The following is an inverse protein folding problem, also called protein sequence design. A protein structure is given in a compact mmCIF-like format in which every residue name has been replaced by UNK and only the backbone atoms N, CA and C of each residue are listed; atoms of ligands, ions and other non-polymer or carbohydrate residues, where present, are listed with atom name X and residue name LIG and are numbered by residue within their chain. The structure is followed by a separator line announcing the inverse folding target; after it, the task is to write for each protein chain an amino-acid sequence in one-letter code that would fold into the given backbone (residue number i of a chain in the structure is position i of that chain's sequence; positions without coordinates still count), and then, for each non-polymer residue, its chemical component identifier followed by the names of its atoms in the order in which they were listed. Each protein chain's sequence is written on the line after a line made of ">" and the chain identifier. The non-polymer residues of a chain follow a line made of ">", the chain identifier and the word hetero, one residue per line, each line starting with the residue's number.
data_IF_872968443196
#
_entry.id   IF_872968443196
#
_cell.length_a   1.000
_cell.length_b   1.000
_cell.length_c   1.000
_cell.angle_alpha   90.00
_cell.angle_beta   90.00
_cell.angle_gamma   90.00
#
_symmetry.space_group_name_H-M   'P 1'
#
loop_
_entity.id
_entity.type
_entity.pdbx_description
1 polymer ?
#
# COMPACT_ATOMS: atom_id res chain seq x y z
N UNK A 1 31.51 20.82 -30.51
CA UNK A 1 31.43 19.81 -31.77
C UNK A 1 30.34 18.43 -31.78
N UNK A 2 29.74 18.89 -32.35
CA UNK A 2 28.49 17.36 -32.84
C UNK A 2 27.53 16.63 -32.16
N UNK A 3 26.58 17.57 -32.03
CA UNK A 3 25.40 17.33 -31.99
C UNK A 3 25.14 15.63 -32.56
N UNK A 4 24.30 14.56 -32.04
CA UNK A 4 23.21 13.31 -32.77
C UNK A 4 22.03 13.19 -32.04
N UNK A 5 20.96 13.45 -32.71
CA UNK A 5 19.65 13.41 -32.90
C UNK A 5 19.31 12.13 -33.57
N UNK A 6 18.62 11.30 -32.98
CA UNK A 6 17.24 10.46 -34.04
C UNK A 6 16.72 10.67 -34.50
N UNK A 7 16.23 11.31 -35.41
CA UNK A 7 15.23 10.81 -36.43
C UNK A 7 13.45 10.72 -36.45
N UNK A 8 13.07 11.55 -36.60
CA UNK A 8 11.55 11.81 -36.88
C UNK A 8 11.27 10.91 -37.89
N UNK A 9 9.87 9.51 -37.57
CA UNK A 9 9.01 9.04 -38.96
C UNK A 9 8.73 10.36 -39.91
N UNK A 10 8.83 10.96 -40.53
CA UNK A 10 8.23 11.27 -41.83
C UNK A 10 7.19 10.63 -42.83
N UNK A 11 5.90 11.23 -42.68
CA UNK A 11 5.06 10.79 -43.62
C UNK A 11 5.06 10.46 -44.79
N UNK A 12 4.87 9.60 -45.62
CA UNK A 12 5.31 9.57 -47.28
C UNK A 12 4.29 10.08 -47.84
N UNK A 13 3.87 11.57 -48.22
CA UNK A 13 3.62 12.30 -49.54
C UNK A 13 4.36 12.07 -50.22
N UNK A 14 3.38 10.94 -51.45
CA UNK A 14 4.18 10.91 -52.85
C UNK A 14 2.33 11.15 -53.47
N UNK A 15 1.67 11.92 -54.10
CA UNK A 15 2.00 12.63 -55.68
C UNK A 15 1.76 11.21 -56.50
N UNK A 16 0.53 11.44 -56.79
CA UNK A 16 0.01 11.71 -58.04
C UNK A 16 0.06 10.57 -59.34
N UNK A 17 -0.63 10.36 -60.21
CA UNK A 17 -0.88 9.51 -61.52
C UNK A 17 -1.78 8.08 -60.89
N UNK A 18 -2.79 7.69 -61.43
CA UNK A 18 -3.52 7.89 -62.47
C UNK A 18 -4.71 7.60 -62.94
N UNK A 19 -5.51 7.73 -63.69
CA UNK A 19 -7.24 8.05 -63.92
C UNK A 19 -7.30 6.45 -64.02
N UNK A 20 -8.02 5.95 -62.74
CA UNK A 20 -8.83 4.93 -63.27
C UNK A 20 -10.50 5.19 -63.54
N UNK A 21 -10.45 4.76 -64.78
CA UNK A 21 -11.71 5.21 -65.99
C UNK A 21 -13.08 4.62 -65.33
N UNK A 22 -13.94 5.88 -64.49
CA UNK A 22 -15.00 5.53 -64.59
C UNK A 22 -15.45 4.58 -65.96
N UNK A 23 -16.03 3.44 -65.55
CA UNK A 23 -16.47 2.37 -66.73
C UNK A 23 -18.01 3.33 -66.62
N UNK A 24 -18.22 4.60 -66.91
CA UNK A 24 -19.47 5.01 -67.45
C UNK A 24 -19.18 4.11 -69.03
N UNK A 25 -20.52 3.40 -69.10
CA UNK A 25 -20.84 1.96 -70.56
C UNK A 25 -21.25 2.95 -71.09
N UNK A 26 -21.01 4.42 -71.79
CA UNK A 26 -21.53 4.63 -72.75
C UNK A 26 -20.72 4.04 -74.07
N UNK A 27 -21.61 3.04 -74.96
CA UNK A 27 -20.93 2.36 -75.96
C UNK A 27 -21.73 3.38 -76.96
N UNK A 28 -20.89 4.72 -77.50
CA UNK A 28 -20.81 4.98 -79.02
C UNK A 28 -20.79 4.26 -79.85
N UNK A 29 -21.57 3.18 -80.37
CA UNK A 29 -21.77 2.64 -81.56
C UNK A 29 -20.56 3.64 -82.83
N UNK A 30 -19.35 3.93 -83.53
CA UNK A 30 -18.81 4.11 -84.19
C UNK A 30 -18.09 3.50 -84.67
N UNK A 31 -18.06 2.44 -85.75
CA UNK A 31 -17.68 2.15 -86.64
C UNK A 31 -18.37 0.78 -87.55
N UNK A 32 -18.27 1.47 -89.01
CA UNK A 32 -19.00 0.34 -90.11
C UNK A 32 -18.18 -0.89 -90.32
N UNK A 33 -18.42 -2.08 -89.20
CA UNK A 33 -17.98 -3.68 -89.31
C UNK A 33 -19.02 -3.81 -90.04
N UNK A 34 -18.61 -4.57 -91.18
CA UNK A 34 -19.82 -5.24 -92.27
C UNK A 34 -20.36 -6.38 -91.42
N UNK A 35 -22.07 -6.52 -91.77
CA UNK A 35 -22.94 -7.66 -90.88
C UNK A 35 -22.24 -8.63 -91.18
N UNK A 36 -22.21 -9.31 -90.65
CA UNK A 36 -22.05 -10.91 -90.27
C UNK A 36 -23.25 -11.25 -89.60
N UNK A 37 -24.24 -11.53 -89.96
CA UNK A 37 -25.58 -11.99 -89.42
C UNK A 37 -25.28 -13.36 -88.00
N UNK A 38 -25.30 -13.58 -86.53
CA UNK A 38 -25.25 -14.86 -86.05
C UNK A 38 -26.37 -15.55 -86.08
N UNK A 39 -25.94 -16.92 -85.96
CA UNK A 39 -26.99 -17.76 -86.44
C UNK A 39 -27.24 -18.04 -85.26
N UNK A 40 -26.84 -17.71 -84.05
CA UNK A 40 -27.40 -17.82 -82.33
C UNK A 40 -27.83 -16.83 -82.00
N UNK A 41 -29.18 -16.77 -81.30
CA UNK A 41 -29.77 -16.02 -80.61
C UNK A 41 -28.74 -15.56 -79.60
N UNK A 42 -28.40 -14.12 -79.62
CA UNK A 42 -27.86 -13.48 -78.57
C UNK A 42 -28.45 -13.72 -77.45
N UNK A 43 -27.65 -13.75 -76.37
CA UNK A 43 -27.94 -13.97 -75.05
C UNK A 43 -28.81 -12.76 -74.36
N UNK A 44 -30.20 -13.40 -73.80
CA UNK A 44 -31.13 -12.13 -73.64
C UNK A 44 -30.11 -11.69 -72.70
N UNK A 45 -29.85 -10.42 -72.30
CA UNK A 45 -28.77 -9.83 -71.30
C UNK A 45 -29.66 -9.41 -70.03
N UNK A 46 -29.26 -9.67 -68.68
CA UNK A 46 -29.55 -10.06 -67.90
C UNK A 46 -29.49 -8.91 -67.03
N UNK A 47 -30.49 -8.33 -66.88
CA UNK A 47 -31.07 -6.69 -66.45
C UNK A 47 -30.72 -6.77 -65.21
N UNK A 48 -29.68 -6.47 -64.93
CA UNK A 48 -29.27 -5.93 -63.37
C UNK A 48 -30.10 -4.29 -63.02
N UNK A 49 -31.04 -4.85 -62.39
CA UNK A 49 -31.59 -4.39 -61.64
C UNK A 49 -31.00 -3.34 -60.55
N UNK A 50 -29.96 -2.56 -60.63
CA UNK A 50 -29.06 -1.64 -59.93
C UNK A 50 -30.32 -0.56 -59.05
N UNK A 51 -30.51 -0.82 -57.99
CA UNK A 51 -31.00 -0.34 -56.83
C UNK A 51 -30.08 1.23 -56.57
N UNK A 52 -31.16 2.08 -57.36
CA UNK A 52 -30.04 3.84 -57.19
C UNK A 52 -30.64 4.48 -55.82
N UNK A 53 -30.21 4.36 -54.82
CA UNK A 53 -30.39 5.24 -54.13
C UNK A 53 -31.40 6.62 -53.88
N UNK A 54 -32.72 6.77 -53.39
CA UNK A 54 -33.98 7.87 -53.65
C UNK A 54 -32.52 8.64 -52.85
N UNK A 55 -33.13 10.27 -53.60
CA UNK A 55 -32.06 11.45 -52.96
C UNK A 55 -32.72 11.94 -51.10
N UNK A 56 -33.76 10.74 -50.65
CA UNK A 56 -34.18 11.13 -49.57
C UNK A 56 -33.17 10.24 -48.70
N UNK A 57 -33.29 8.82 -49.07
CA UNK A 57 -32.39 7.81 -48.82
C UNK A 57 -30.88 8.55 -48.31
N UNK A 58 -30.34 9.23 -49.39
CA UNK A 58 -28.95 9.52 -49.42
C UNK A 58 -28.75 10.61 -48.20
N UNK A 59 -30.03 11.68 -47.95
CA UNK A 59 -29.76 12.27 -47.23
C UNK A 59 -30.40 11.87 -45.83
N UNK A 60 -31.30 10.49 -45.41
CA UNK A 60 -31.32 10.32 -44.21
C UNK A 60 -29.60 9.38 -43.76
N UNK A 61 -29.34 8.77 -44.95
CA UNK A 61 -28.08 7.36 -44.74
C UNK A 61 -26.79 8.89 -44.05
N UNK A 62 -26.63 10.14 -44.76
CA UNK A 62 -25.90 11.04 -44.33
C UNK A 62 -26.15 11.72 -43.34
N UNK A 63 -27.48 12.22 -42.35
CA UNK A 63 -27.95 12.45 -41.14
C UNK A 63 -27.89 10.88 -40.25
N UNK A 64 -28.19 10.39 -40.57
CA UNK A 64 -27.89 8.88 -39.43
C UNK A 64 -26.35 8.56 -38.98
N UNK A 65 -25.34 8.75 -39.97
CA UNK A 65 -23.56 8.40 -40.42
C UNK A 65 -23.24 9.75 -38.88
N UNK A 66 -24.03 11.10 -39.24
CA UNK A 66 -23.62 11.98 -38.62
C UNK A 66 -23.86 11.95 -36.98
N UNK A 67 -25.17 11.16 -37.16
CA UNK A 67 -25.51 11.45 -35.46
C UNK A 67 -24.96 10.21 -34.99
N UNK A 68 -24.51 8.96 -35.61
CA UNK A 68 -23.85 7.67 -35.13
C UNK A 68 -22.61 8.23 -34.91
N UNK A 69 -21.77 8.66 -35.37
CA UNK A 69 -20.10 9.42 -35.20
C UNK A 69 -20.16 10.18 -34.55
N UNK A 70 -21.16 10.94 -33.77
CA UNK A 70 -20.90 12.25 -32.96
C UNK A 70 -21.22 11.48 -31.98
N UNK A 71 -22.46 10.28 -31.71
CA UNK A 71 -22.28 9.15 -30.53
C UNK A 71 -20.90 8.72 -30.01
N UNK A 72 -20.78 7.91 -31.31
CA UNK A 72 -19.53 6.96 -31.10
C UNK A 72 -18.66 8.17 -30.54
N UNK A 73 -18.21 9.15 -30.76
CA UNK A 73 -17.10 9.98 -30.66
C UNK A 73 -17.26 10.14 -28.87
N UNK A 74 -18.67 10.96 -28.55
CA UNK A 74 -18.87 11.09 -26.78
C UNK A 74 -18.45 9.72 -26.12
N UNK A 75 -18.98 8.83 -26.66
CA UNK A 75 -18.98 7.74 -26.18
C UNK A 75 -17.39 7.02 -25.76
N UNK A 76 -16.09 7.08 -26.77
CA UNK A 76 -15.09 7.41 -26.83
C UNK A 76 -14.70 8.19 -25.88
N UNK A 77 -14.79 8.84 -26.08
CA UNK A 77 -14.14 10.00 -24.91
C UNK A 77 -14.40 9.57 -23.17
N UNK A 78 -15.67 9.28 -22.89
CA UNK A 78 -16.07 9.00 -21.60
C UNK A 78 -15.44 7.52 -21.51
N UNK A 79 -15.85 6.43 -22.39
CA UNK A 79 -14.67 5.11 -22.25
C UNK A 79 -13.43 5.33 -22.16
N UNK A 80 -13.01 6.65 -22.21
CA UNK A 80 -11.15 6.99 -22.26
C UNK A 80 -11.04 7.42 -20.78
N UNK A 81 -11.89 8.32 -20.83
CA UNK A 81 -11.95 8.32 -19.46
C UNK A 81 -12.00 7.85 -18.00
N UNK A 82 -13.15 6.97 -18.33
CA UNK A 82 -13.23 5.48 -17.24
C UNK A 82 -12.00 4.73 -17.81
N UNK A 83 -11.52 4.20 -18.31
CA UNK A 83 -10.26 3.50 -18.83
C UNK A 83 -8.73 4.02 -17.84
N UNK A 84 -9.36 5.73 -17.50
CA UNK A 84 -7.87 6.02 -17.36
C UNK A 84 -8.31 6.10 -15.84
N UNK A 85 -9.51 6.58 -15.25
CA UNK A 85 -9.57 6.04 -13.77
C UNK A 85 -9.19 4.49 -13.36
N UNK A 86 -10.15 3.63 -14.36
CA UNK A 86 -9.67 2.23 -13.78
C UNK A 86 -8.26 1.99 -13.70
N UNK A 87 -7.63 2.57 -15.00
CA UNK A 87 -5.71 2.73 -14.72
C UNK A 87 -5.35 2.58 -13.45
N UNK A 88 -5.42 4.16 -13.19
CA UNK A 88 -5.34 4.58 -11.25
C UNK A 88 -5.83 4.08 -10.61
N UNK A 89 -7.03 3.22 -10.62
CA UNK A 89 -6.89 2.44 -9.49
C UNK A 89 -6.54 0.97 -9.45
N UNK A 90 -6.33 0.22 -10.43
CA UNK A 90 -5.40 -0.69 -11.25
C UNK A 90 -3.52 -0.46 -10.29
N UNK A 91 -3.01 0.41 -10.75
CA UNK A 91 -2.32 1.13 -10.25
C UNK A 91 -1.98 1.07 -8.41
N UNK A 92 -3.10 1.89 -7.98
CA UNK A 92 -2.90 2.00 -6.54
C UNK A 92 -3.50 0.54 -5.99
N UNK A 93 -3.95 -0.32 -6.16
CA UNK A 93 -4.69 -1.73 -5.91
C UNK A 93 -3.10 -2.26 -6.01
N UNK A 94 -2.47 -2.36 -7.44
CA UNK A 94 -1.26 -3.08 -7.04
C UNK A 94 -0.30 -2.34 -6.30
N UNK A 95 0.06 -1.63 -6.00
CA UNK A 95 1.00 -1.06 -4.65
C UNK A 95 0.36 -0.85 -3.22
N UNK A 96 -0.70 -1.33 -3.20
CA UNK A 96 -1.12 -1.37 -2.64
C UNK A 96 -1.02 -3.17 -1.83
N UNK A 97 -1.17 -3.54 -2.89
CA UNK A 97 -1.04 -5.25 -2.27
C UNK A 97 0.54 -5.46 -2.80
N UNK A 98 1.73 -4.48 -3.26
CA UNK A 98 2.56 -3.88 -3.17
C UNK A 98 3.34 -4.22 -1.39
N UNK A 99 2.99 -3.35 -0.75
CA UNK A 99 2.83 -2.84 0.27
C UNK A 99 2.56 -3.65 1.82
N UNK A 100 1.54 -4.29 1.70
CA UNK A 100 0.96 -5.07 2.45
C UNK A 100 1.68 -6.81 1.95
N UNK A 101 2.30 -7.25 3.37
CA UNK A 101 2.53 -8.38 3.43
C UNK A 101 1.53 -9.55 3.83
N UNK A 102 1.48 -10.30 2.50
CA UNK A 102 0.27 -11.77 2.74
C UNK A 102 0.70 -12.59 3.94
N UNK A 103 1.87 -12.48 4.39
CA UNK A 103 2.43 -13.50 5.94
C UNK A 103 1.64 -13.12 7.10
N UNK A 104 1.42 -11.81 6.79
CA UNK A 104 0.87 -10.92 8.24
C UNK A 104 -0.98 -10.67 8.48
N UNK A 105 -1.32 -10.93 9.52
CA UNK A 105 -2.33 -10.50 9.78
C UNK A 105 -2.94 -9.46 10.08
N UNK A 106 -3.40 -8.39 9.33
CA UNK A 106 -3.59 -7.17 9.18
C UNK A 106 -4.94 -7.00 9.86
N UNK A 107 -5.79 -7.61 10.23
CA UNK A 107 -7.37 -7.52 10.67
C UNK A 107 -7.02 -7.40 11.86
N UNK A 108 -6.38 -7.78 12.56
CA UNK A 108 -6.18 -7.89 14.45
C UNK A 108 -4.89 -6.83 14.81
N UNK A 109 -3.63 -6.72 13.98
CA UNK A 109 -2.96 -5.72 13.31
C UNK A 109 -3.08 -3.98 13.57
N UNK A 110 -4.56 -4.15 12.73
CA UNK A 110 -4.79 -2.70 12.32
C UNK A 110 -5.86 -2.17 13.33
N UNK A 111 -6.44 -3.11 13.97
CA UNK A 111 -6.83 -3.04 15.55
C UNK A 111 -6.18 -2.53 16.26
N UNK A 112 -5.24 -3.36 16.49
CA UNK A 112 -4.16 -3.28 17.87
C UNK A 112 -3.31 -1.61 17.53
N UNK A 113 -3.10 -1.63 16.94
CA UNK A 113 -2.25 -0.16 16.38
C UNK A 113 -3.58 0.72 16.66
N UNK A 114 -5.11 0.83 16.25
CA UNK A 114 -5.94 1.77 16.17
C UNK A 114 -6.36 1.69 17.71
N UNK A 115 -6.59 0.77 18.38
CA UNK A 115 -6.61 1.11 20.12
C UNK A 115 -5.16 1.45 20.95
N UNK A 116 -3.94 1.47 20.20
CA UNK A 116 -2.74 2.31 21.08
C UNK A 116 -2.59 3.42 20.46
N UNK A 117 -3.33 3.56 19.38
CA UNK A 117 -3.50 5.13 18.82
C UNK A 117 -4.59 6.28 19.77
N UNK A 118 -5.33 5.39 19.71
CA UNK A 118 -6.90 6.07 20.56
C UNK A 118 -6.43 6.17 22.35
N UNK A 119 -5.82 5.11 22.72
CA UNK A 119 -4.86 5.37 24.21
C UNK A 119 -3.93 6.76 24.26
N UNK A 120 -3.38 6.47 23.27
CA UNK A 120 -2.11 7.73 23.34
C UNK A 120 -2.88 8.92 23.13
N UNK A 121 -4.23 9.30 22.42
CA UNK A 121 -5.01 10.11 22.48
C UNK A 121 -5.81 10.60 23.71
N UNK A 122 -6.10 9.76 24.01
CA UNK A 122 -6.58 9.43 25.61
C UNK A 122 -5.73 10.02 27.01
N UNK A 123 -4.66 9.50 26.95
CA UNK A 123 -3.63 9.96 27.29
C UNK A 123 -2.74 11.56 27.44
N UNK A 124 -3.05 11.83 25.97
CA UNK A 124 -2.23 13.13 25.63
C UNK A 124 -3.77 13.97 25.85
N UNK A 125 -5.15 13.50 26.36
CA UNK A 125 -5.99 14.60 26.54
C UNK A 125 -5.96 15.73 27.26
N UNK A 126 -5.35 15.23 28.43
CA UNK A 126 -5.50 16.25 29.78
C UNK A 126 -4.06 16.95 29.60
N UNK A 127 -2.88 17.14 28.44
CA UNK A 127 -1.75 17.89 28.62
C UNK A 127 -1.49 18.73 27.66
N UNK A 128 -0.23 18.82 27.79
CA UNK A 128 0.25 20.34 27.05
C UNK A 128 -0.33 20.46 25.53
N UNK A 129 -1.04 21.39 24.62
CA UNK A 129 -0.90 21.23 23.30
C UNK A 129 -0.34 20.11 22.55
N UNK A 130 1.11 20.13 22.86
CA UNK A 130 2.21 19.93 22.17
C UNK A 130 2.07 18.11 22.34
N UNK A 131 1.80 17.64 23.25
CA UNK A 131 1.72 16.02 23.62
C UNK A 131 0.46 16.01 23.20
N UNK A 132 -0.77 16.65 22.81
CA UNK A 132 -1.95 16.23 22.16
C UNK A 132 -2.12 15.88 20.47
N UNK A 133 -0.95 16.73 20.28
CA UNK A 133 -0.25 16.66 19.19
C UNK A 133 0.21 15.69 18.61
N UNK A 134 1.15 15.12 19.70
CA UNK A 134 2.28 14.38 19.40
C UNK A 134 2.32 12.96 20.10
N UNK A 135 1.25 12.62 20.55
CA UNK A 135 1.32 11.36 21.46
C UNK A 135 0.44 10.43 20.74
N UNK A 136 -0.39 10.80 19.84
CA UNK A 136 -1.64 10.05 18.94
C UNK A 136 -0.13 9.49 17.96
N UNK A 137 0.25 10.12 17.37
CA UNK A 137 0.92 9.76 16.18
C UNK A 137 2.48 8.60 16.72
N UNK A 138 2.68 9.02 17.43
CA UNK A 138 3.58 8.45 17.99
C UNK A 138 3.64 7.12 18.41
N UNK A 139 2.43 7.22 19.38
CA UNK A 139 1.74 5.99 19.38
C UNK A 139 1.33 4.60 18.04
N UNK A 140 0.96 5.56 16.56
CA UNK A 140 0.70 5.05 15.82
C UNK A 140 1.97 3.91 15.44
N UNK A 141 2.92 5.25 15.31
CA UNK A 141 4.27 4.45 14.62
C UNK A 141 5.15 3.28 15.68
N UNK A 142 4.88 3.48 16.82
CA UNK A 142 5.29 2.53 17.66
C UNK A 142 4.25 0.94 17.90
N UNK A 143 3.17 1.14 17.40
CA UNK A 143 2.14 -0.10 17.35
C UNK A 143 2.62 -0.47 15.82
N UNK A 144 2.60 0.24 15.36
CA UNK A 144 2.66 -0.21 13.76
C UNK A 144 4.09 -1.01 13.71
N UNK A 145 5.09 -0.84 14.08
CA UNK A 145 6.46 -1.27 14.22
C UNK A 145 6.60 -2.81 14.50
N UNK A 146 5.17 -2.42 15.87
CA UNK A 146 5.23 -4.23 16.84
C UNK A 146 4.62 -4.65 16.45
N UNK A 147 2.93 -4.17 15.74
CA UNK A 147 1.85 -5.71 15.34
C UNK A 147 2.28 -5.91 13.55
N UNK A 148 2.32 -4.65 13.00
CA UNK A 148 2.87 -5.03 11.22
C UNK A 148 4.43 -4.51 11.24
N UNK A 149 5.30 -5.31 11.42
CA UNK A 149 6.36 -4.99 11.49
C UNK A 149 6.47 -4.99 9.61
N UNK A 150 6.41 -6.04 9.57
CA UNK A 150 6.85 -6.36 7.93
C UNK A 150 6.44 -5.48 6.69
N UNK A 151 4.80 -5.34 6.92
CA UNK A 151 3.82 -3.82 6.36
C UNK A 151 4.33 -2.68 6.53
N UNK A 152 4.90 -2.60 7.52
CA UNK A 152 5.80 -1.04 8.23
C UNK A 152 7.21 -0.82 7.66
N UNK A 153 7.90 -2.06 7.27
CA UNK A 153 8.85 -1.92 6.67
C UNK A 153 8.69 -1.57 4.92
N UNK A 154 8.23 -2.63 4.67
CA UNK A 154 7.71 -2.15 3.16
C UNK A 154 6.85 -0.72 3.00
N UNK A 155 5.88 -0.19 3.70
CA UNK A 155 5.74 1.10 3.54
C UNK A 155 6.99 2.03 3.39
N UNK A 156 8.04 2.12 4.58
CA UNK A 156 8.84 2.76 4.98
C UNK A 156 10.03 2.83 3.57
N UNK A 157 10.23 1.53 2.78
CA UNK A 157 10.89 1.33 1.81
C UNK A 157 10.34 1.82 0.67
N UNK A 158 8.76 1.77 0.58
CA UNK A 158 8.43 2.41 -0.48
C UNK A 158 8.27 3.76 -0.81
N UNK A 159 7.79 4.68 0.92
CA UNK A 159 8.49 6.16 0.99
C UNK A 159 9.70 6.45 0.89
N UNK A 160 11.07 5.67 1.04
CA UNK A 160 12.18 5.85 0.72
C UNK A 160 12.03 6.41 -0.54
N UNK A 161 11.76 5.15 -1.54
CA UNK A 161 11.67 5.04 -3.11
C UNK A 161 11.32 6.30 -3.38
N UNK A 162 10.74 6.64 -2.83
CA UNK A 162 9.20 7.95 -3.29
C UNK A 162 10.07 9.42 -3.08
N UNK A 163 10.79 9.38 -1.77
CA UNK A 163 11.46 10.42 -1.20
C UNK A 163 12.74 10.41 -2.43
N UNK A 164 13.82 9.26 -3.05
CA UNK A 164 14.81 9.56 -3.55
C UNK A 164 14.43 10.09 -5.46
N UNK A 165 12.95 9.10 -5.40
CA UNK A 165 12.54 9.66 -6.85
C UNK A 165 12.48 11.22 -7.06
N UNK A 166 11.75 11.88 -5.76
CA UNK A 166 10.96 13.17 -6.39
C UNK A 166 12.14 14.01 -5.44
N UNK A 167 12.58 14.00 -3.88
CA UNK A 167 13.05 14.60 -3.31
C UNK A 167 14.47 14.46 -2.67
N UNK A 168 15.29 14.12 -4.25
CA UNK A 168 17.01 13.27 -3.47
C UNK A 168 17.73 13.95 -2.69
N UNK A 169 17.37 15.01 -2.49
CA UNK A 169 18.54 15.79 -1.44
C UNK A 169 17.98 15.50 -0.07
N UNK A 170 16.41 15.30 0.26
CA UNK A 170 16.09 14.56 0.97
C UNK A 170 16.35 13.51 1.56
N UNK A 171 16.39 12.66 0.77
CA UNK A 171 16.64 11.10 0.93
C UNK A 171 18.28 11.32 1.50
N UNK A 172 19.12 11.76 0.67
CA UNK A 172 20.35 11.98 1.26
C UNK A 172 20.25 12.38 2.74
N UNK A 173 19.94 13.50 3.16
CA UNK A 173 19.66 13.70 4.56
C UNK A 173 19.11 12.67 5.24
N UNK A 174 18.24 11.99 4.75
CA UNK A 174 18.01 10.84 5.77
C UNK A 174 18.85 9.45 5.82
N UNK A 175 19.43 9.50 4.89
CA UNK A 175 20.53 8.16 4.86
C UNK A 175 21.32 8.69 5.76
N UNK A 176 21.76 9.35 5.79
CA UNK A 176 23.12 10.30 7.01
C UNK A 176 22.59 10.37 8.34
N UNK A 177 20.76 10.82 8.33
CA UNK A 177 20.33 10.73 9.18
C UNK A 177 20.60 9.21 10.43
N UNK A 178 20.33 8.29 9.60
CA UNK A 178 19.87 6.96 10.05
C UNK A 178 21.17 6.34 10.60
N UNK A 179 22.19 6.75 9.61
CA UNK A 179 23.73 5.99 9.68
C UNK A 179 23.96 6.82 10.76
N UNK A 180 23.69 7.89 11.12
CA UNK A 180 23.64 8.68 12.37
C UNK A 180 23.46 8.49 13.97
N UNK A 181 22.23 7.66 13.70
CA UNK A 181 20.84 7.04 15.16
C UNK A 181 21.20 6.12 15.01
N UNK A 182 22.12 5.27 14.13
CA UNK A 182 22.33 4.22 14.76
C UNK A 182 23.85 3.98 15.71
N UNK A 183 24.58 5.01 14.84
CA UNK A 183 26.00 5.28 15.27
C UNK A 183 25.40 5.72 16.66
N UNK A 184 24.92 6.33 17.05
CA UNK A 184 24.60 6.69 18.03
C UNK A 184 23.64 6.04 19.49
N UNK A 185 23.01 5.36 18.56
CA UNK A 185 22.67 4.02 19.15
C UNK A 185 23.80 3.04 19.94
N UNK A 186 24.27 2.58 19.28
CA UNK A 186 25.36 1.62 19.53
C UNK A 186 26.28 2.54 20.59
N UNK A 187 26.49 3.42 20.36
CA UNK A 187 27.75 4.37 21.38
C UNK A 187 26.69 4.49 22.85
N UNK A 188 25.33 5.29 22.44
CA UNK A 188 24.73 4.88 23.71
C UNK A 188 24.60 3.49 24.56
N UNK A 189 24.27 2.77 23.75
CA UNK A 189 24.46 0.96 24.48
C UNK A 189 26.23 0.69 25.10
N UNK A 190 27.16 1.35 24.22
CA UNK A 190 28.72 1.16 24.79
C UNK A 190 28.81 2.03 25.78
N UNK A 191 28.38 3.39 25.78
CA UNK A 191 28.53 3.88 27.33
C UNK A 191 27.42 3.52 28.38
N UNK A 192 26.59 3.07 27.98
CA UNK A 192 25.52 2.24 29.72
C UNK A 192 26.44 1.42 29.70
N UNK A 193 27.14 0.11 29.36
CA UNK A 193 28.00 -0.52 29.27
C UNK A 193 29.33 -0.65 30.12
N UNK A 194 30.09 0.46 29.44
CA UNK A 194 30.98 1.22 30.03
C UNK A 194 30.53 2.13 31.61
N UNK A 195 29.66 2.68 31.78
CA UNK A 195 28.88 3.06 33.12
C UNK A 195 29.05 2.78 33.89
N UNK A 196 28.17 1.17 33.51
CA UNK A 196 28.16 -0.18 35.15
C UNK A 196 29.12 -0.62 35.29
N UNK A 197 30.49 -0.46 34.35
CA UNK A 197 31.93 -1.48 34.84
C UNK A 197 33.02 0.53 35.39
N UNK A 198 32.24 1.29 35.08
CA UNK A 198 32.72 2.81 36.11
C UNK A 198 31.91 2.89 37.51
N UNK A 199 30.92 2.93 37.59
CA UNK A 199 30.29 3.03 38.81
C UNK A 199 30.74 1.59 39.92
N UNK A 200 31.11 0.14 39.10
CA UNK A 200 31.75 -0.56 40.17
C UNK A 200 32.82 0.38 40.78
N UNK A 201 33.62 0.48 40.02
CA UNK A 201 35.48 0.75 40.07
C UNK A 201 35.15 2.10 40.89
N UNK A 202 34.05 2.92 40.72
CA UNK A 202 33.94 4.27 41.67
C UNK A 202 33.73 4.21 43.04
N UNK A 203 32.60 2.77 43.07
CA UNK A 203 32.51 2.49 44.45
C UNK A 203 33.41 1.56 45.34
N UNK A 204 34.32 1.03 44.73
CA UNK A 204 35.59 0.15 44.86
C UNK A 204 36.43 1.84 45.66
N UNK A 205 36.78 2.69 44.71
CA UNK A 205 37.81 3.41 45.08
C UNK A 205 37.11 4.66 46.37
N UNK A 206 35.59 4.63 46.20
CA UNK A 206 35.20 5.25 47.30
C UNK A 206 35.39 4.71 48.60
N UNK A 207 35.28 3.03 48.53
CA UNK A 207 35.13 2.01 50.16
C UNK A 207 36.78 2.36 50.38
N UNK A 208 37.52 2.04 49.20
CA UNK A 208 38.81 1.66 49.72
C UNK A 208 39.67 3.23 50.55
N UNK A 209 39.03 4.44 50.22
CA UNK A 209 39.48 5.84 50.37
C UNK A 209 38.87 6.06 52.03
N UNK A 210 37.80 5.33 51.84
CA UNK A 210 37.17 5.96 53.50
C UNK A 210 37.84 4.65 54.17
N UNK A 211 38.47 3.56 53.78
CA UNK A 211 39.07 2.24 54.64
C UNK A 211 40.73 3.06 54.68
N UNK A 212 41.38 4.07 53.76
CA UNK A 212 42.27 4.20 54.15
C UNK A 212 42.30 5.21 55.02
N UNK A 213 41.17 6.02 55.23
CA UNK A 213 40.90 7.67 56.15
C UNK A 213 40.86 6.65 57.43
N UNK A 214 40.29 5.99 57.71
CA UNK A 214 39.33 5.79 58.79
C UNK A 214 40.22 4.08 59.57
N UNK A 215 40.82 3.66 58.62
CA UNK A 215 41.75 2.33 59.15
C UNK A 215 40.53 0.99 59.11
N UNK A 216 39.37 1.17 58.99
CA UNK A 216 38.59 0.07 59.31
C UNK A 216 38.00 -1.04 57.49
N UNK A 217 38.67 -2.17 58.08
CA UNK A 217 38.39 -3.15 56.89
C UNK A 217 37.13 -3.07 56.50
N UNK A 218 36.41 -2.16 55.72
CA UNK A 218 34.78 -2.30 55.63
C UNK A 218 34.21 -3.02 54.36
N UNK A 219 35.50 -3.42 53.29
CA UNK A 219 35.42 -4.39 52.34
C UNK A 219 35.65 -5.80 52.67
N UNK A 220 36.12 -5.99 54.00
CA UNK A 220 35.87 -7.75 54.41
C UNK A 220 34.34 -7.17 55.38
N UNK A 221 34.33 -6.40 55.85
CA UNK A 221 32.82 -6.57 57.26
C UNK A 221 31.57 -6.27 56.02
N UNK A 222 31.43 -5.48 55.22
CA UNK A 222 30.37 -5.67 54.31
C UNK A 222 30.31 -6.60 53.40
N UNK A 223 31.17 -7.78 53.22
CA UNK A 223 30.89 -8.89 52.16
C UNK A 223 30.95 -7.96 50.62
N UNK A 224 31.28 -6.30 50.20
CA UNK A 224 31.65 -6.53 49.06
C UNK A 224 32.30 -7.02 48.09
N UNK A 225 33.58 -7.64 48.78
CA UNK A 225 34.97 -8.49 47.86
C UNK A 225 34.11 -10.01 47.54
N UNK A 226 33.19 -10.45 48.39
CA UNK A 226 32.70 -11.64 48.28
C UNK A 226 31.36 -11.72 47.66
N UNK A 227 30.84 -10.55 46.96
CA UNK A 227 29.60 -10.32 46.33
C UNK A 227 30.10 -10.49 44.94
N UNK A 228 31.36 -10.87 44.41
CA UNK A 228 32.02 -10.84 42.84
C UNK A 228 31.38 -12.50 42.32
N UNK A 229 31.00 -13.15 43.42
CA UNK A 229 30.80 -14.94 43.14
C UNK A 229 29.17 -15.26 43.66
N UNK A 230 28.53 -15.30 42.91
CA UNK A 230 27.15 -15.93 43.21
C UNK A 230 25.96 -15.08 44.19
N UNK A 231 25.29 -15.21 43.75
CA UNK A 231 24.01 -14.94 44.87
C UNK A 231 22.63 -13.82 44.63
N UNK A 232 22.83 -12.87 43.69
CA UNK A 232 21.51 -12.15 43.82
C UNK A 232 20.47 -12.09 42.25
N UNK A 233 21.64 -13.18 41.37
CA UNK A 233 20.59 -13.48 40.33
C UNK A 233 19.67 -14.89 40.56
N UNK A 234 20.60 -15.82 41.38
CA UNK A 234 19.27 -17.03 41.87
C UNK A 234 17.65 -16.56 42.46
N UNK A 235 17.66 -16.03 43.43
CA UNK A 235 16.65 -15.14 43.88
C UNK A 235 15.74 -14.07 44.12
N UNK A 236 16.48 -13.23 42.83
CA UNK A 236 15.75 -12.22 42.07
C UNK A 236 14.68 -12.96 41.04
N UNK A 237 15.62 -14.21 39.89
CA UNK A 237 14.81 -15.09 38.96
C UNK A 237 13.67 -15.77 39.56
N UNK A 238 14.24 -16.30 41.19
CA UNK A 238 12.86 -17.13 41.64
C UNK A 238 11.66 -16.20 42.15
N UNK A 239 11.82 -14.77 42.29
CA UNK A 239 10.67 -13.71 43.02
C UNK A 239 10.23 -13.25 41.74
N UNK A 240 10.89 -13.06 40.66
CA UNK A 240 10.71 -12.79 39.23
C UNK A 240 9.41 -13.97 38.80
N UNK A 241 10.19 -15.03 38.60
CA UNK A 241 9.02 -16.13 37.86
C UNK A 241 7.98 -16.18 38.87
N UNK A 242 7.82 -16.25 40.27
CA UNK A 242 7.06 -16.19 41.45
C UNK A 242 5.96 -14.89 41.37
N UNK A 243 6.85 -13.58 40.84
CA UNK A 243 5.34 -13.06 40.44
C UNK A 243 5.30 -12.80 38.60
N UNK A 244 6.42 -13.58 37.83
CA UNK A 244 5.17 -14.32 36.83
C UNK A 244 4.23 -14.73 36.85
N UNK A 245 4.52 -15.60 37.67
CA UNK A 245 3.21 -16.63 37.89
C UNK A 245 2.28 -16.29 38.52
N UNK A 246 1.93 -15.71 39.73
CA UNK A 246 1.39 -14.86 40.14
C UNK A 246 0.41 -13.85 39.08
N UNK A 247 1.62 -12.97 38.46
CA UNK A 247 0.64 -11.80 37.41
C UNK A 247 -0.18 -12.83 36.41
N UNK A 248 0.70 -14.26 36.08
CA UNK A 248 -0.20 -14.78 34.92
C UNK A 248 -1.25 -15.68 35.10
N UNK A 249 -1.35 -16.07 36.40
CA UNK A 249 -2.40 -16.50 37.18
C UNK A 249 -3.76 -15.56 37.58
N UNK A 250 -3.40 -14.11 38.16
CA UNK A 250 -4.35 -12.99 38.23
C UNK A 250 -4.25 -12.65 36.50
N UNK A 251 -4.12 -12.75 35.62
CA UNK A 251 -4.22 -12.28 34.40
C UNK A 251 -5.52 -13.81 34.02
N UNK A 252 -5.20 -14.44 34.38
CA UNK A 252 -5.98 -16.32 33.74
C UNK A 252 -7.10 -15.78 34.19
N UNK A 253 -7.29 -15.78 35.92
CA UNK A 253 -8.33 -15.39 36.26
C UNK A 253 -9.30 -14.39 35.95
N UNK A 254 -8.30 -13.15 35.91
CA UNK A 254 -9.36 -11.90 35.38
C UNK A 254 -9.71 -12.54 33.61
N UNK A 255 -8.88 -13.14 32.45
CA UNK A 255 -9.51 -13.78 31.64
C UNK A 255 -10.37 -14.69 31.58
N UNK A 256 -10.23 -15.29 33.13
CA UNK A 256 -11.30 -16.58 33.42
C UNK A 256 -12.95 -15.42 33.60
N UNK A 257 -12.71 -14.64 34.59
CA UNK A 257 -14.25 -13.97 35.57
C UNK A 257 -14.59 -12.80 34.10
N UNK A 258 -13.68 -12.29 32.79
CA UNK A 258 -14.19 -11.65 31.99
C UNK A 258 -15.18 -12.53 31.03
N UNK A 259 -14.55 -14.24 30.86
CA UNK A 259 -14.89 -15.34 29.80
C UNK A 259 -16.55 -15.58 30.25
N UNK A 260 -16.50 -15.89 31.81
CA UNK A 260 -18.06 -16.33 32.22
C UNK A 260 -18.73 -14.92 32.08
N UNK A 261 -18.53 -13.83 32.31
CA UNK A 261 -19.31 -12.21 32.18
C UNK A 261 -20.05 -12.33 30.99
N UNK A 262 -19.02 -12.72 29.60
CA UNK A 262 -19.34 -12.57 28.39
C UNK A 262 -20.56 -13.96 27.61
N UNK A 263 -20.33 -15.00 28.11
CA UNK A 263 -21.72 -15.88 27.54
C UNK A 263 -23.33 -15.22 28.31
N UNK A 264 -24.16 -14.39 27.02
CA UNK A 264 -25.02 -14.35 27.22
C UNK A 264 -26.07 -15.84 27.15
N UNK A 265 -27.09 -15.84 27.44
CA UNK A 265 -27.74 -17.32 27.82
C UNK A 265 -28.71 -17.07 26.39
N UNK A 266 -28.27 -18.48 25.34
CA UNK A 266 -29.17 -18.35 24.26
C UNK A 266 -30.41 -19.25 24.57
N UNK A 267 -31.69 -19.36 25.47
CA UNK A 267 -32.74 -19.63 25.38
C UNK A 267 -34.21 -18.98 24.63
N UNK A 268 -34.47 -19.32 23.49
CA UNK A 268 -35.82 -20.47 23.57
C UNK A 268 -37.05 -19.45 23.35
N UNK A 269 -37.58 -18.77 22.53
CA UNK A 269 -39.19 -18.53 22.35
C UNK A 269 -39.53 -19.75 21.82
N UNK A 270 -40.43 -20.50 22.85
CA UNK A 270 -40.84 -21.49 22.64
C UNK A 270 -42.26 -20.96 21.48
N UNK A 271 -42.41 -21.69 20.34
CA UNK A 271 -43.81 -21.91 20.05
C UNK A 271 -44.91 -23.01 20.74
N UNK A 272 -45.88 -22.92 20.35
CA UNK A 272 -47.34 -23.58 21.08
C UNK A 272 -47.93 -23.34 22.24
N UNK A 273 -48.95 -22.81 22.41
CA UNK A 273 -50.39 -22.70 22.98
C UNK A 273 -51.17 -21.52 22.85
N UNK A 274 -51.59 -20.91 21.77
CA UNK A 274 -53.08 -20.45 21.51
C UNK A 274 -53.95 -21.16 21.01
N UNK A 275 -54.69 -22.04 21.40
CA UNK A 275 -55.84 -22.69 21.44
C UNK A 275 -56.66 -22.94 22.20
N UNK A 276 -57.06 -22.59 23.14
CA UNK A 276 -58.57 -22.13 24.15
C UNK A 276 -58.90 -21.27 24.46
N UNK A 277 -59.73 -20.60 24.09
CA UNK A 277 -60.64 -19.27 24.27
C UNK A 277 -60.83 -19.72 26.38
N UNK A 278 -60.64 -18.83 26.71
CA UNK A 278 -61.39 -17.67 27.81
C UNK A 278 -61.62 -16.37 27.63
#
# INVERSE_FOLDING_TARGET
>A
MQSIRPLKPESPRRALLSASAAATGVVLHTSPQSEKLSIYPSQTPDVLLVETPSPLEEQIGVARRRVTETYREAHSRVQGVISRWIGVEHAIENRVKAIISPNESLTPGLLYVGVATLTGSIIARNRFLGTRLLLPPLFLFLSAKQFIPQTTANLSAYLGSLEEKYFPTLAQKHDIANAHSEMAWERLKDATQNGRQWVNHSAEVAVDKVQETTGLKLKETLGWAQKRVEVQVTEVAKVVEEKVVETKAAIDKAVEEVKVEASPPVEEVKTEEVKRLV
#
